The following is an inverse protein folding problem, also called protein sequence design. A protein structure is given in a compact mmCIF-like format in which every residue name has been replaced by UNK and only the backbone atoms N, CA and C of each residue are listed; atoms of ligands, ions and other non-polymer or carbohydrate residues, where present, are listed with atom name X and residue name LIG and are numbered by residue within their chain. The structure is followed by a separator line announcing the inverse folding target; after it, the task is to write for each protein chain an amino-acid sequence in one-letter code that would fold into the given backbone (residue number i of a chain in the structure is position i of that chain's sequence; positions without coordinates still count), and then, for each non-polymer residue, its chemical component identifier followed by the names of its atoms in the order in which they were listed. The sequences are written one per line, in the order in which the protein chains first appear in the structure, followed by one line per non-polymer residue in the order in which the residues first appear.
data_IF_879562624581
#
_entry.id   IF_879562624581
#
_cell.length_a   1.000
_cell.length_b   1.000
_cell.length_c   1.000
_cell.angle_alpha   90.00
_cell.angle_beta   90.00
_cell.angle_gamma   90.00
#
_symmetry.space_group_name_H-M   'P 1'
#
loop_
_entity.id
_entity.type
_entity.pdbx_description
1 polymer ?
#
# COMPACT_ATOMS: atom_id res chain seq x y z
N UNK A 1 -1.50 28.86 -24.16
CA UNK A 1 -1.96 27.17 -24.79
C UNK A 1 -2.74 26.18 -23.38
N UNK A 2 -3.84 27.04 -23.10
CA UNK A 2 -4.22 25.86 -21.99
C UNK A 2 -4.73 24.50 -22.62
N UNK A 3 -4.43 23.39 -21.74
CA UNK A 3 -4.55 22.22 -21.87
C UNK A 3 -5.56 22.27 -21.47
N UNK A 4 -6.87 21.35 -22.45
CA UNK A 4 -8.11 21.52 -21.97
C UNK A 4 -8.04 19.97 -21.35
N UNK A 5 -8.90 20.39 -19.87
CA UNK A 5 -8.14 18.84 -19.02
C UNK A 5 -9.03 17.73 -19.61
N UNK A 6 -8.86 16.49 -19.50
CA UNK A 6 -9.85 15.71 -20.83
C UNK A 6 -10.27 15.21 -19.65
N UNK A 7 -12.34 15.43 -20.73
CA UNK A 7 -13.44 16.09 -19.76
C UNK A 7 -13.65 14.58 -19.51
N UNK A 8 -13.52 14.65 -17.90
CA UNK A 8 -13.98 13.46 -17.29
C UNK A 8 -15.36 12.74 -17.17
N UNK A 9 -15.23 11.24 -17.89
CA UNK A 9 -16.58 10.96 -18.09
C UNK A 9 -17.81 10.35 -17.00
N UNK A 10 -17.21 11.07 -15.42
CA UNK A 10 -18.05 11.30 -14.63
C UNK A 10 -18.67 12.48 -14.63
N UNK A 11 -18.43 13.46 -15.86
CA UNK A 11 -19.22 14.75 -16.07
C UNK A 11 -20.07 14.53 -16.29
N UNK A 12 -19.99 13.54 -17.88
CA UNK A 12 -21.38 12.90 -18.45
C UNK A 12 -22.07 12.49 -18.27
N UNK A 13 -21.52 11.54 -17.24
CA UNK A 13 -22.61 10.70 -16.34
C UNK A 13 -23.56 11.22 -15.55
N UNK A 14 -22.79 12.69 -15.20
CA UNK A 14 -23.55 13.87 -13.69
C UNK A 14 -24.72 14.18 -14.71
N UNK A 15 -24.61 14.61 -15.45
CA UNK A 15 -25.34 15.55 -16.43
C UNK A 15 -26.64 14.51 -17.08
N UNK A 16 -26.22 13.31 -17.59
CA UNK A 16 -27.21 12.33 -17.80
C UNK A 16 -28.29 12.09 -16.86
N UNK A 17 -27.62 11.78 -15.50
CA UNK A 17 -28.50 11.67 -13.98
C UNK A 17 -29.14 12.84 -13.69
N UNK A 18 -28.61 13.67 -13.76
CA UNK A 18 -29.45 15.08 -12.94
C UNK A 18 -30.39 15.31 -13.65
N UNK A 19 -31.39 16.08 -13.33
CA UNK A 19 -33.13 16.31 -13.84
C UNK A 19 -32.54 17.52 -14.91
N UNK A 20 -33.20 17.33 -16.18
CA UNK A 20 -33.17 17.97 -17.43
C UNK A 20 -33.34 19.58 -17.10
N UNK A 21 -34.45 20.07 -16.45
CA UNK A 21 -34.97 20.94 -16.01
C UNK A 21 -34.58 21.71 -14.81
N UNK A 22 -33.75 20.85 -13.89
CA UNK A 22 -32.82 21.52 -13.15
C UNK A 22 -31.38 21.67 -14.26
N UNK A 23 -31.05 21.03 -14.80
CA UNK A 23 -30.05 21.10 -15.25
C UNK A 23 -30.31 22.68 -16.84
N UNK A 24 -30.78 22.79 -17.33
CA UNK A 24 -31.43 24.28 -18.17
C UNK A 24 -31.59 25.10 -17.18
N UNK A 25 -31.78 25.13 -15.84
CA UNK A 25 -31.77 26.82 -15.30
C UNK A 25 -29.76 26.73 -14.63
N UNK A 26 -29.57 26.15 -14.43
CA UNK A 26 -27.95 26.08 -14.01
C UNK A 26 -27.35 27.16 -15.29
N UNK A 27 -26.51 28.38 -14.75
CA UNK A 27 -25.92 29.48 -15.24
C UNK A 27 -24.33 28.74 -15.80
N UNK A 28 -24.02 29.62 -16.44
CA UNK A 28 -22.42 29.12 -17.14
C UNK A 28 -21.38 29.35 -16.18
N UNK A 29 -21.02 30.18 -15.01
CA UNK A 29 -20.32 30.17 -13.65
C UNK A 29 -20.48 29.08 -13.02
N UNK A 30 -22.23 28.48 -12.57
CA UNK A 30 -22.89 27.16 -11.28
C UNK A 30 -22.44 25.93 -12.41
N UNK A 31 -22.18 25.84 -13.50
CA UNK A 31 -21.95 24.52 -14.60
C UNK A 31 -20.17 24.62 -14.14
N UNK A 32 -19.24 25.84 -14.43
CA UNK A 32 -18.03 25.47 -14.45
C UNK A 32 -17.36 25.45 -13.10
N UNK A 33 -18.22 25.92 -12.04
CA UNK A 33 -18.40 25.70 -10.23
C UNK A 33 -18.34 24.06 -9.95
N UNK A 34 -19.30 23.42 -10.67
CA UNK A 34 -20.24 21.85 -10.68
C UNK A 34 -18.93 21.04 -10.91
N UNK A 35 -18.80 21.62 -12.30
CA UNK A 35 -17.57 20.85 -13.17
C UNK A 35 -16.17 20.84 -12.20
N UNK A 36 -15.54 21.90 -11.95
CA UNK A 36 -14.72 21.68 -11.25
C UNK A 36 -14.36 20.96 -9.74
N UNK A 37 -15.94 21.24 -8.70
CA UNK A 37 -15.51 20.21 -8.12
C UNK A 37 -15.95 18.87 -7.90
N UNK A 38 -17.02 18.81 -9.06
CA UNK A 38 -16.56 16.64 -9.67
C UNK A 38 -15.32 16.50 -9.98
N UNK A 39 -14.75 17.30 -10.45
CA UNK A 39 -13.28 17.04 -10.91
C UNK A 39 -12.33 16.60 -9.74
N UNK A 40 -12.81 17.51 -8.93
CA UNK A 40 -11.56 17.40 -7.79
C UNK A 40 -12.03 16.15 -7.01
N UNK A 41 -13.11 16.49 -6.37
CA UNK A 41 -13.48 14.85 -5.60
C UNK A 41 -13.14 14.21 -6.33
N UNK A 42 -12.89 13.56 -7.58
CA UNK A 42 -13.04 12.58 -8.45
C UNK A 42 -11.44 12.13 -8.40
N UNK A 43 -10.60 13.14 -8.73
CA UNK A 43 -9.20 13.02 -8.87
C UNK A 43 -8.44 12.44 -7.72
N UNK A 44 -9.14 12.84 -6.50
CA UNK A 44 -8.75 12.54 -4.99
C UNK A 44 -9.28 10.73 -4.97
N UNK A 45 -9.83 10.63 -5.71
CA UNK A 45 -10.39 8.72 -5.86
C UNK A 45 -9.72 7.87 -6.29
N UNK A 46 -9.30 8.19 -7.60
CA UNK A 46 -7.77 7.63 -8.39
C UNK A 46 -6.75 7.10 -7.85
N UNK A 47 -6.62 6.00 -7.69
CA UNK A 47 -5.71 5.10 -7.10
C UNK A 47 -5.51 4.46 -8.27
N UNK A 48 -3.73 4.73 -8.21
CA UNK A 48 -2.74 3.49 -9.15
C UNK A 48 -3.24 2.32 -9.04
N UNK A 49 -3.70 1.59 -7.88
CA UNK A 49 -4.00 0.32 -8.10
C UNK A 49 -5.18 0.48 -7.18
N UNK A 50 -6.78 -0.07 -7.52
CA UNK A 50 -7.57 -0.36 -7.16
C UNK A 50 -7.83 -2.00 -7.48
N UNK A 51 -8.35 -2.61 -5.94
CA UNK A 51 -8.23 -3.99 -6.31
C UNK A 51 -9.58 -3.88 -5.98
N UNK A 52 -10.62 -4.11 -6.24
CA UNK A 52 -12.26 -4.67 -5.52
C UNK A 52 -12.54 -5.70 -5.57
N UNK A 53 -12.46 -7.03 -4.45
CA UNK A 53 -12.76 -8.59 -4.85
C UNK A 53 -13.44 -8.84 -4.04
N UNK A 54 -14.98 -9.11 -4.32
CA UNK A 54 -16.02 -10.44 -3.25
C UNK A 54 -15.74 -11.65 -3.71
N UNK A 55 -15.68 -12.08 -3.09
CA UNK A 55 -15.78 -13.60 -2.92
C UNK A 55 -16.55 -14.29 -1.89
N UNK A 56 -17.08 -15.66 -2.16
CA UNK A 56 -17.98 -16.17 -1.17
C UNK A 56 -17.13 -17.34 -0.30
N UNK A 57 -17.23 -16.81 0.91
CA UNK A 57 -16.68 -17.96 2.12
C UNK A 57 -17.73 -18.09 3.15
N UNK A 58 -17.60 -19.44 3.84
CA UNK A 58 -18.66 -19.80 4.18
C UNK A 58 -19.82 -19.25 4.68
N UNK A 59 -20.52 -19.42 3.48
CA UNK A 59 -21.85 -18.82 3.11
C UNK A 59 -21.89 -17.21 3.15
N UNK A 60 -21.58 -16.37 3.46
CA UNK A 60 -21.23 -15.78 3.57
C UNK A 60 -20.39 -14.75 2.09
N UNK A 61 -20.76 -13.30 1.59
CA UNK A 61 -20.17 -12.39 0.65
C UNK A 61 -19.24 -11.95 1.17
N UNK A 62 -17.81 -12.16 1.32
CA UNK A 62 -17.12 -11.10 1.81
C UNK A 62 -16.35 -10.37 0.93
N UNK A 63 -15.66 -9.11 1.00
CA UNK A 63 -15.36 -7.65 0.04
C UNK A 63 -13.86 -7.61 0.95
N UNK A 64 -13.04 -7.88 -0.18
CA UNK A 64 -11.47 -7.33 -0.11
C UNK A 64 -11.12 -5.62 -0.94
N UNK A 65 -11.19 -4.83 -0.52
CA UNK A 65 -10.56 -3.18 -0.92
C UNK A 65 -9.18 -3.15 -0.71
N UNK A 66 -7.96 -3.25 -1.57
CA UNK A 66 -7.05 -2.90 -1.53
C UNK A 66 -6.63 -1.50 -2.44
N UNK A 67 -6.27 -0.86 -1.88
CA UNK A 67 -6.11 0.51 -2.74
C UNK A 67 -4.13 1.37 -2.81
N UNK A 68 -4.04 1.54 -3.53
CA UNK A 68 -2.21 1.80 -3.39
C UNK A 68 -1.87 2.98 -4.35
N UNK A 69 -1.90 4.27 -3.99
CA UNK A 69 -1.40 5.17 -4.80
C UNK A 69 -0.92 6.53 -4.06
N UNK A 70 -0.38 7.42 -4.41
CA UNK A 70 0.09 8.49 -3.70
C UNK A 70 -1.28 9.73 -3.33
N UNK A 71 -1.42 9.56 -1.84
CA UNK A 71 -2.34 10.96 -1.11
C UNK A 71 -2.14 12.32 -1.99
N UNK A 72 -3.32 12.44 -2.67
CA UNK A 72 -3.58 13.73 -3.31
C UNK A 72 -4.44 14.70 -2.50
N UNK A 73 -4.83 14.11 -1.40
CA UNK A 73 -5.87 14.73 -0.76
C UNK A 73 -5.35 16.68 0.16
N UNK A 74 -6.05 17.46 -0.32
CA UNK A 74 -5.87 18.82 0.65
C UNK A 74 -5.72 18.86 1.89
N UNK A 75 -6.67 17.75 2.77
CA UNK A 75 -6.69 17.32 3.98
C UNK A 75 -6.65 16.39 4.32
N UNK A 76 -5.41 16.31 5.31
CA UNK A 76 -5.08 14.98 5.93
C UNK A 76 -5.53 14.87 6.69
N UNK A 77 -6.00 13.28 6.86
CA UNK A 77 -6.67 12.29 8.30
C UNK A 77 -6.32 12.22 9.07
N UNK A 78 -6.72 11.73 10.54
CA UNK A 78 -5.75 11.64 11.56
C UNK A 78 -5.33 10.41 11.31
N UNK A 79 -3.98 9.79 11.10
CA UNK A 79 -3.60 8.59 10.84
C UNK A 79 -4.32 8.06 11.82
N UNK A 80 -4.81 6.56 11.84
CA UNK A 80 -5.18 5.88 12.13
C UNK A 80 -4.38 5.45 13.11
N UNK A 81 -4.71 5.36 14.56
CA UNK A 81 -3.87 4.70 15.55
C UNK A 81 -3.19 3.08 15.39
N UNK A 82 -3.98 2.40 14.44
CA UNK A 82 -3.90 0.77 13.80
C UNK A 82 -2.69 1.04 12.75
N UNK A 83 -2.70 1.79 12.00
CA UNK A 83 -1.44 1.85 10.67
C UNK A 83 -0.47 2.20 11.46
N UNK A 84 -0.19 3.15 12.32
CA UNK A 84 1.26 3.51 13.20
C UNK A 84 1.48 2.59 13.83
N UNK A 85 0.50 1.54 14.31
CA UNK A 85 1.02 0.30 15.63
C UNK A 85 1.73 -0.98 13.99
N UNK A 86 0.84 -0.93 13.57
CA UNK A 86 1.27 -2.22 12.11
C UNK A 86 2.77 -1.77 11.46
N UNK A 87 2.81 -0.15 11.19
CA UNK A 87 4.03 -0.05 10.61
C UNK A 87 5.09 -0.02 11.37
N UNK A 88 4.86 0.28 12.95
CA UNK A 88 6.51 -0.06 13.82
C UNK A 88 6.17 -1.35 13.80
N UNK A 89 5.61 -2.11 14.03
CA UNK A 89 5.80 -3.91 14.13
C UNK A 89 6.38 -4.49 13.13
N UNK A 90 6.01 -3.90 11.90
CA UNK A 90 6.54 -4.01 10.25
C UNK A 90 8.06 -3.37 10.62
N UNK A 91 8.79 -2.32 11.41
CA UNK A 91 10.34 -1.63 11.11
C UNK A 91 10.54 -2.58 12.08
N UNK A 92 9.84 -2.67 13.45
CA UNK A 92 10.92 -3.61 14.12
C UNK A 92 11.13 -5.28 13.92
N UNK A 93 9.92 -6.12 13.26
CA UNK A 93 10.57 -7.03 12.53
C UNK A 93 11.64 -7.14 11.61
N UNK A 94 11.75 -5.92 10.77
CA UNK A 94 12.45 -6.11 9.54
C UNK A 94 14.06 -5.27 10.37
N UNK A 95 14.06 -4.64 11.63
CA UNK A 95 15.35 -4.48 12.11
C UNK A 95 16.02 -5.77 12.58
N UNK A 96 14.96 -6.61 13.32
CA UNK A 96 15.07 -7.60 14.19
C UNK A 96 15.97 -8.51 13.18
N UNK A 97 15.38 -8.93 11.90
CA UNK A 97 15.15 -9.58 10.51
C UNK A 97 17.08 -9.52 10.61
N UNK A 98 17.02 -7.80 9.96
CA UNK A 98 18.31 -7.85 9.56
C UNK A 98 19.59 -8.18 10.79
N UNK A 99 19.45 -7.78 11.51
CA UNK A 99 20.05 -7.80 13.13
C UNK A 99 20.42 -9.73 13.23
N UNK A 100 19.52 -10.43 12.94
CA UNK A 100 19.82 -12.06 13.18
C UNK A 100 20.56 -11.90 11.82
N UNK A 101 20.30 -11.74 10.71
CA UNK A 101 20.98 -11.65 9.37
C UNK A 101 22.54 -11.73 9.47
N UNK A 102 22.66 -10.21 10.09
CA UNK A 102 24.12 -9.91 10.46
C UNK A 102 24.84 -11.26 11.48
N UNK A 103 24.00 -11.28 12.53
CA UNK A 103 25.19 -12.29 13.63
C UNK A 103 24.85 -13.39 13.11
N UNK A 104 23.86 -13.87 12.14
CA UNK A 104 23.94 -15.01 11.21
C UNK A 104 25.45 -15.20 10.33
N UNK A 105 25.78 -13.89 10.08
CA UNK A 105 27.04 -14.08 9.10
C UNK A 105 28.18 -14.22 9.32
N UNK A 106 28.24 -13.23 10.78
CA UNK A 106 29.24 -13.19 11.67
C UNK A 106 29.64 -14.31 12.54
N UNK A 107 28.41 -15.24 12.57
CA UNK A 107 28.29 -16.83 12.87
C UNK A 107 29.23 -17.58 11.92
N UNK A 108 28.32 -17.70 11.05
CA UNK A 108 29.58 -18.66 9.87
C UNK A 108 30.83 -17.84 9.38
N UNK A 109 30.72 -16.51 9.27
CA UNK A 109 33.13 -16.13 9.02
C UNK A 109 33.97 -17.00 10.73
N UNK A 110 32.80 -16.60 11.59
CA UNK A 110 33.91 -17.19 12.57
C UNK A 110 33.96 -19.00 12.38
N UNK A 111 32.93 -19.62 12.27
CA UNK A 111 32.81 -20.99 12.12
C UNK A 111 33.54 -21.65 11.26
N UNK A 112 33.83 -20.55 10.17
CA UNK A 112 34.63 -20.67 9.10
C UNK A 112 36.14 -20.51 9.00
N UNK A 113 36.47 -19.58 10.29
CA UNK A 113 38.06 -19.78 10.58
C UNK A 113 38.49 -20.28 11.37
N UNK A 114 37.33 -21.35 11.96
CA UNK A 114 37.74 -22.10 13.28
C UNK A 114 38.35 -21.45 14.78
N UNK A 115 37.59 -20.07 14.66
CA UNK A 115 37.75 -19.46 16.13
C UNK A 115 37.33 -19.55 17.17
N UNK A 116 37.55 -20.20 17.84
CA UNK A 116 36.70 -20.68 19.08
C UNK A 116 36.43 -19.69 20.22
N UNK A 117 35.31 -18.52 20.57
CA UNK A 117 35.02 -17.99 21.42
C UNK A 117 34.58 -18.74 22.72
N UNK A 118 34.56 -19.63 22.73
CA UNK A 118 33.46 -20.56 23.64
C UNK A 118 34.16 -21.92 23.81
N UNK A 119 34.97 -22.10 24.68
CA UNK A 119 35.54 -23.53 24.42
C UNK A 119 34.50 -24.32 25.14
N UNK A 120 33.90 -25.44 24.38
CA UNK A 120 32.32 -26.70 24.24
C UNK A 120 31.49 -26.33 24.03
N UNK A 121 31.20 -24.85 23.22
CA UNK A 121 29.70 -24.61 22.57
C UNK A 121 29.89 -24.31 21.07
N UNK A 122 29.15 -25.02 20.53
CA UNK A 122 29.02 -24.39 19.01
C UNK A 122 27.74 -25.12 18.53
N UNK A 123 27.36 -23.52 18.06
CA UNK A 123 25.23 -24.01 17.42
C UNK A 123 25.20 -24.64 16.15
N UNK A 124 26.26 -25.49 15.79
CA UNK A 124 26.14 -26.54 14.61
C UNK A 124 25.76 -26.14 13.23
N UNK A 125 24.95 -24.84 12.86
CA UNK A 125 24.56 -24.53 11.79
C UNK A 125 25.49 -24.80 10.45
N UNK A 126 26.77 -24.68 10.54
CA UNK A 126 27.95 -24.42 9.87
C UNK A 126 28.30 -25.88 9.66
N UNK A 127 27.90 -26.92 10.27
CA UNK A 127 28.40 -28.30 10.42
C UNK A 127 26.65 -28.55 9.07
N UNK A 128 25.36 -28.55 9.61
CA UNK A 128 24.57 -28.83 8.85
C UNK A 128 24.57 -27.94 7.60
N UNK A 129 25.22 -27.00 6.98
CA UNK A 129 25.55 -26.37 5.82
C UNK A 129 26.46 -27.46 5.07
N UNK A 130 27.39 -27.68 6.44
CA UNK A 130 28.62 -28.19 4.99
C UNK A 130 28.02 -29.88 4.79
N UNK A 131 27.39 -30.44 5.69
CA UNK A 131 26.45 -31.76 5.13
C UNK A 131 25.81 -31.13 3.98
N UNK A 132 24.97 -30.16 4.07
CA UNK A 132 24.02 -30.26 2.86
C UNK A 132 25.07 -30.16 1.39
N UNK A 133 26.21 -29.39 1.55
CA UNK A 133 26.71 -29.33 0.45
C UNK A 133 27.86 -30.37 -0.13
N UNK A 134 27.38 -31.65 0.73
CA UNK A 134 28.50 -33.07 0.33
C UNK A 134 27.24 -34.12 0.12
N UNK A 135 26.05 -33.66 0.51
CA UNK A 135 25.32 -34.26 -0.27
C UNK A 135 25.10 -34.49 -2.01
#
# INVERSE_FOLDING_TARGET
MTSKPRNPIVIDRFYEVLDKNVTAQLTPEQKEEIESAIVSITLASRHRIDIRKSFPFFGKRLYMVFLLGRDLRTRSRPESKLSRIVVTFLILFATLFLLCCVLLTLYMIKSALGIDLFQHFHVGIWDWWLNLKYQ
#
